data_IF_749015228964
#
_entry.id   IF_749015228964
#
_cell.length_a   1.000
_cell.length_b   1.000
_cell.length_c   1.000
_cell.angle_alpha   90.00
_cell.angle_beta   90.00
_cell.angle_gamma   90.00
#
_symmetry.space_group_name_H-M   'P 1'
#
loop_
_entity.id
_entity.type
_entity.pdbx_description
1 polymer ?
#
# COMPACT_ATOMS: atom_id res chain seq x y z
N UNK A 1 -4.17 12.45 -8.09
CA UNK A 1 -2.92 13.05 -8.56
C UNK A 1 -2.42 13.66 -7.09
N UNK A 2 -2.29 14.54 -6.06
CA UNK A 2 -2.09 14.82 -4.90
C UNK A 2 -1.13 13.56 -4.70
N UNK A 3 -1.61 12.14 -4.23
CA UNK A 3 -0.57 11.48 -3.40
C UNK A 3 0.37 10.98 -4.83
N UNK A 4 0.30 10.90 -5.94
CA UNK A 4 1.47 10.94 -6.89
C UNK A 4 2.70 11.75 -6.78
N UNK A 5 2.01 12.68 -7.28
CA UNK A 5 3.19 14.08 -6.93
C UNK A 5 3.92 14.49 -5.70
N UNK A 6 2.86 13.74 -4.05
CA UNK A 6 3.93 13.88 -3.21
C UNK A 6 4.63 12.69 -3.11
N UNK A 7 4.41 11.70 -3.23
CA UNK A 7 5.13 10.43 -3.58
C UNK A 7 6.80 10.42 -4.39
N UNK A 8 6.35 10.98 -5.09
CA UNK A 8 7.59 11.69 -6.07
C UNK A 8 8.75 12.41 -5.29
N UNK A 9 7.85 13.58 -4.73
CA UNK A 9 8.27 14.80 -4.09
C UNK A 9 9.72 14.14 -3.14
N UNK A 10 8.57 13.24 -1.92
CA UNK A 10 8.37 12.36 -0.75
C UNK A 10 10.39 11.73 -1.43
N UNK A 11 10.06 10.61 -2.69
CA UNK A 11 11.49 10.05 -2.93
C UNK A 11 12.57 10.87 -3.22
N UNK A 12 12.19 11.98 -3.78
CA UNK A 12 13.71 13.12 -3.49
C UNK A 12 14.23 13.57 -2.64
N UNK A 13 13.44 13.38 -1.64
CA UNK A 13 13.84 14.36 -0.19
C UNK A 13 14.43 13.05 0.67
N UNK A 14 14.12 11.76 0.81
CA UNK A 14 14.31 10.83 1.35
C UNK A 14 16.03 9.97 0.76
N UNK A 15 15.85 10.41 -0.74
CA UNK A 15 16.93 10.12 -1.19
C UNK A 15 18.01 10.45 -0.68
N UNK A 16 17.92 12.09 -0.45
CA UNK A 16 18.77 13.11 -0.24
C UNK A 16 19.37 13.20 1.25
N UNK A 17 18.51 12.60 2.20
CA UNK A 17 18.42 12.69 3.30
C UNK A 17 19.72 12.00 3.66
N UNK A 18 20.64 12.95 4.66
CA UNK A 18 22.32 12.12 5.21
C UNK A 18 21.41 11.36 6.09
N UNK A 19 21.43 10.13 7.00
CA UNK A 19 20.99 9.44 7.82
C UNK A 19 22.32 9.22 8.08
N UNK A 20 22.50 9.54 9.81
CA UNK A 20 23.50 8.95 10.49
C UNK A 20 23.35 6.75 10.54
N UNK A 21 24.18 6.58 10.85
CA UNK A 21 24.63 5.15 10.43
C UNK A 21 23.37 4.21 11.41
N UNK A 22 22.68 5.04 12.42
CA UNK A 22 21.79 4.19 13.06
C UNK A 22 20.31 4.92 12.47
N UNK A 23 20.17 5.45 11.59
CA UNK A 23 19.13 5.89 11.60
C UNK A 23 18.46 5.71 9.57
N UNK A 24 19.11 5.00 9.34
CA UNK A 24 18.53 4.05 8.10
C UNK A 24 17.33 3.98 7.69
N UNK A 25 16.26 4.45 8.32
CA UNK A 25 14.92 4.07 8.29
C UNK A 25 14.16 4.90 7.05
N UNK A 26 14.41 5.13 6.16
CA UNK A 26 13.66 5.94 5.11
C UNK A 26 12.17 5.29 4.92
N UNK A 27 11.11 5.23 4.97
CA UNK A 27 9.73 4.88 5.04
C UNK A 27 8.78 6.19 3.88
N UNK A 28 8.10 5.22 3.22
CA UNK A 28 6.74 5.90 2.96
C UNK A 28 5.73 5.20 2.79
N UNK A 29 5.05 5.05 3.45
CA UNK A 29 3.51 4.83 3.46
C UNK A 29 2.21 5.80 3.35
N UNK A 30 1.90 4.58 2.65
CA UNK A 30 0.43 5.47 1.46
C UNK A 30 -0.06 5.22 2.01
N UNK A 31 -1.32 5.95 2.08
CA UNK A 31 -2.91 6.29 2.80
C UNK A 31 -3.88 5.58 1.77
N UNK A 32 -4.26 4.54 1.68
CA UNK A 32 -5.24 4.10 0.27
C UNK A 32 -6.70 3.87 1.19
N UNK A 33 -7.43 2.39 1.38
CA UNK A 33 -8.39 2.46 1.72
C UNK A 33 -8.91 1.19 1.36
N UNK A 34 -9.91 0.15 2.39
CA UNK A 34 -10.53 -1.05 1.52
C UNK A 34 -11.13 -1.16 0.53
N UNK A 35 -11.73 -0.09 -0.16
CA UNK A 35 -11.85 0.42 -1.54
C UNK A 35 -11.07 0.72 -2.23
N UNK A 36 -9.31 0.29 -2.37
CA UNK A 36 -8.65 -0.22 -2.90
C UNK A 36 -8.60 -1.82 -3.71
N UNK A 37 -9.34 -2.68 -2.89
CA UNK A 37 -9.74 -4.33 -3.20
C UNK A 37 -10.70 -4.23 -2.96
N UNK A 38 -11.78 -3.76 -2.56
CA UNK A 38 -13.33 -4.29 -2.44
C UNK A 38 -14.24 -3.62 -3.30
N UNK A 39 -15.32 -3.98 -3.52
CA UNK A 39 -16.28 -3.50 -4.28
C UNK A 39 -16.67 -2.59 -3.69
N UNK A 40 -17.25 -1.27 -3.98
CA UNK A 40 -18.31 -0.45 -3.52
C UNK A 40 -19.13 0.42 -4.68
N UNK A 41 -20.18 0.10 -4.77
CA UNK A 41 -20.89 0.75 -5.70
C UNK A 41 -21.38 1.78 -5.35
N UNK A 42 -21.61 3.07 -6.30
CA UNK A 42 -21.62 4.42 -6.62
C UNK A 42 -20.21 5.22 -6.20
N UNK A 43 -19.12 4.57 -5.58
CA UNK A 43 -17.95 5.18 -5.18
C UNK A 43 -17.15 5.03 -6.48
N UNK A 44 -17.01 4.88 -7.43
CA UNK A 44 -15.98 5.10 -9.10
C UNK A 44 -14.86 6.08 -8.76
N UNK A 45 -15.26 7.17 -8.66
CA UNK A 45 -14.30 8.38 -8.66
C UNK A 45 -12.93 8.05 -7.52
N UNK A 46 -13.78 7.34 -6.00
CA UNK A 46 -13.54 7.17 -4.86
C UNK A 46 -12.31 5.74 -4.99
N UNK A 47 -13.05 4.89 -5.53
CA UNK A 47 -12.68 3.78 -5.50
C UNK A 47 -11.52 3.35 -6.74
N UNK A 48 -11.83 4.44 -7.89
CA UNK A 48 -10.60 4.47 -8.94
C UNK A 48 -9.37 5.08 -8.09
N UNK A 49 -9.24 5.78 -7.28
CA UNK A 49 -8.28 6.40 -6.59
C UNK A 49 -7.71 6.07 -5.94
N UNK A 50 -8.07 5.02 -4.91
CA UNK A 50 -7.46 4.62 -4.25
C UNK A 50 -6.98 2.62 -4.42
N UNK A 51 -7.58 2.33 -5.36
CA UNK A 51 -7.01 1.27 -6.72
C UNK A 51 -5.51 2.09 -7.05
N UNK A 52 -5.27 3.22 -7.47
CA UNK A 52 -4.27 4.17 -8.06
C UNK A 52 -3.61 4.31 -6.87
N UNK A 53 -3.66 4.35 -5.53
CA UNK A 53 -3.05 4.48 -4.79
C UNK A 53 -2.28 2.62 -4.08
N UNK A 54 -2.68 1.90 -3.84
CA UNK A 54 -2.17 0.64 -4.15
C UNK A 54 -1.37 0.53 -5.69
N UNK A 55 -1.73 0.49 -6.59
CA UNK A 55 -1.39 0.62 -8.00
C UNK A 55 0.47 0.99 -7.90
N UNK A 56 0.50 2.88 -6.78
CA UNK A 56 1.51 3.23 -7.03
C UNK A 56 2.25 2.63 -6.04
N UNK A 57 1.75 2.24 -4.56
CA UNK A 57 2.61 1.29 -3.68
C UNK A 57 3.55 0.23 -4.55
N UNK A 58 2.27 -0.64 -5.28
CA UNK A 58 3.38 -1.73 -5.96
C UNK A 58 4.11 -1.50 -6.61
N UNK A 59 4.21 0.30 -7.44
CA UNK A 59 5.21 -0.16 -8.77
C UNK A 59 6.39 0.37 -7.87
N UNK A 60 6.20 1.06 -6.93
CA UNK A 60 7.63 2.20 -6.31
C UNK A 60 8.12 1.08 -5.07
N UNK A 61 7.46 -0.02 -4.55
CA UNK A 61 8.16 -0.64 -3.52
C UNK A 61 9.58 -1.39 -3.76
N UNK A 62 9.53 -1.82 -5.06
CA UNK A 62 10.67 -2.47 -4.82
C UNK A 62 11.43 -1.43 -5.55
N UNK A 63 11.81 -0.67 -6.60
CA UNK A 63 12.78 -0.09 -7.24
C UNK A 63 13.17 1.28 -5.93
N UNK A 64 12.33 1.90 -5.24
CA UNK A 64 12.60 2.59 -4.31
C UNK A 64 13.51 1.93 -3.48
N UNK A 65 12.92 0.83 -2.63
CA UNK A 65 13.99 -0.28 -1.87
C UNK A 65 15.11 -0.41 -2.37
N UNK A 66 15.48 -1.26 -3.24
CA UNK A 66 16.49 -1.36 -4.09
C UNK A 66 17.73 -0.57 -4.44
N UNK A 67 17.74 0.68 -5.03
CA UNK A 67 17.85 1.80 -5.16
C UNK A 67 18.36 2.71 -4.26
N UNK A 68 17.29 3.24 -3.28
CA UNK A 68 17.35 4.34 -2.39
C UNK A 68 17.54 3.91 -0.79
N UNK A 69 16.73 2.45 -0.81
CA UNK A 69 17.11 1.98 0.92
C UNK A 69 15.39 2.30 1.20
N UNK A 70 14.70 2.91 0.69
CA UNK A 70 13.65 3.76 1.03
C UNK A 70 12.10 2.81 0.82
N UNK A 71 11.93 2.36 1.90
CA UNK A 71 10.73 1.21 2.28
C UNK A 71 8.97 2.07 1.96
N UNK A 72 8.38 1.19 0.76
CA UNK A 72 7.82 1.49 0.58
C UNK A 72 6.34 0.63 0.92
N UNK A 73 5.43 1.32 1.71
CA UNK A 73 3.72 0.54 2.26
C UNK A 73 2.53 1.00 1.80
N UNK A 74 1.62 0.67 2.01
CA UNK A 74 0.20 1.23 2.09
C UNK A 74 -0.76 0.60 3.35
N UNK A 75 -1.33 1.48 3.61
CA UNK A 75 -2.59 0.86 4.72
C UNK A 75 -3.64 1.44 4.55
N UNK A 76 -4.94 0.49 4.02
CA UNK A 76 -6.30 0.19 3.60
C UNK A 76 -7.24 0.46 4.72
N UNK A 77 -7.93 1.50 5.27
CA UNK A 77 -8.57 1.48 6.47
C UNK A 77 -10.21 1.07 6.16
N UNK A 78 -10.74 0.46 6.95
CA UNK A 78 -12.11 0.59 6.29
C UNK A 78 -13.09 1.71 7.56
N UNK A 79 -14.42 1.44 7.64
CA UNK A 79 -14.41 2.56 8.11
C UNK A 79 -14.14 3.33 9.34
N UNK A 80 -13.59 4.54 9.50
CA UNK A 80 -12.65 5.28 10.26
C UNK A 80 -13.73 5.88 10.72
N UNK A 81 -13.82 6.48 12.50
CA UNK A 81 -14.38 7.52 12.76
C UNK A 81 -13.66 9.31 12.50
N UNK A 82 -14.28 9.76 11.87
CA UNK A 82 -13.75 11.33 11.07
C UNK A 82 -14.76 12.14 10.30
N UNK A 83 -14.59 13.39 10.11
CA UNK A 83 -15.28 13.98 9.70
C UNK A 83 -15.76 13.61 8.59
N UNK A 84 -14.97 13.06 7.60
CA UNK A 84 -15.48 12.55 6.19
C UNK A 84 -16.38 11.38 6.59
N UNK A 85 -16.60 10.49 7.46
CA UNK A 85 -17.37 9.35 7.45
C UNK A 85 -18.40 10.01 8.47
N UNK A 86 -18.31 10.98 9.04
CA UNK A 86 -19.74 11.41 9.99
C UNK A 86 -21.12 10.64 9.83
N UNK A 87 -21.46 11.24 8.18
CA UNK A 87 -22.94 10.66 7.28
C UNK A 87 -23.26 9.21 8.24
N UNK A 88 -22.41 8.30 8.23
CA UNK A 88 -22.40 6.71 8.21
C UNK A 88 -22.26 5.91 9.40
N UNK A 89 -21.96 6.79 10.06
CA UNK A 89 -20.84 6.22 11.57
C UNK A 89 -22.22 6.08 13.02
N UNK A 90 -22.85 6.78 12.64
CA UNK A 90 -24.33 6.28 13.55
C UNK A 90 -25.09 4.95 12.91
N UNK A 91 -25.18 4.58 11.65
CA UNK A 91 -25.98 3.99 10.96
C UNK A 91 -24.70 2.40 11.05
N UNK A 92 -23.42 2.61 10.72
CA UNK A 92 -22.42 1.67 11.42
C UNK A 92 -22.64 0.84 12.60
N UNK A 93 -23.07 2.21 13.68
CA UNK A 93 -22.75 1.73 15.08
C UNK A 93 -24.13 0.78 15.75
N UNK A 94 -24.88 1.23 15.00
CA UNK A 94 -26.39 0.63 14.88
C UNK A 94 -26.95 -1.15 14.77
N UNK A 95 -25.73 -0.81 14.04
CA UNK A 95 -25.71 -2.26 12.69
C UNK A 95 -25.34 -2.99 13.46
N UNK A 96 -24.24 -3.11 14.58
CA UNK A 96 -23.00 -3.68 14.87
C UNK A 96 -22.03 -4.05 13.96
N UNK A 97 -21.85 -3.02 12.97
CA UNK A 97 -20.68 -3.36 11.94
C UNK A 97 -19.31 -3.15 12.90
N UNK A 98 -17.85 -3.33 12.44
CA UNK A 98 -16.47 -2.93 12.18
C UNK A 98 -16.50 -1.43 11.99
N UNK A 99 -16.35 -0.79 13.13
CA UNK A 99 -16.03 0.58 12.79
C UNK A 99 -14.35 0.44 13.58
N UNK A 100 -13.54 1.78 13.38
CA UNK A 100 -12.52 2.48 14.45
C UNK A 100 -12.24 4.09 14.32
N UNK A 101 -11.02 3.52 15.30
CA UNK A 101 -11.00 5.17 15.48
C UNK A 101 -10.18 5.86 14.88
N UNK A 102 -9.73 7.24 14.37
CA UNK A 102 -8.41 7.48 14.02
C UNK A 102 -7.05 6.94 14.40
N UNK A 103 -7.17 7.32 15.81
CA UNK A 103 -6.10 6.97 16.71
C UNK A 103 -5.37 5.28 16.27
N UNK A 104 -5.89 4.93 16.45
CA UNK A 104 -6.05 2.86 15.95
C UNK A 104 -5.25 3.01 14.46
N UNK A 105 -5.68 3.17 13.63
CA UNK A 105 -5.50 3.48 12.25
C UNK A 105 -4.15 3.97 12.63
N UNK A 106 -3.52 5.40 13.06
CA UNK A 106 -2.58 5.91 13.60
C UNK A 106 -1.45 5.10 13.98
N UNK A 107 -1.75 3.97 15.05
CA UNK A 107 -0.61 3.43 15.62
C UNK A 107 -1.03 2.44 14.23
N UNK A 108 -1.25 1.75 13.53
CA UNK A 108 -1.24 0.91 12.70
C UNK A 108 0.31 1.68 11.67
N UNK A 109 -0.10 2.91 11.55
CA UNK A 109 0.74 3.96 10.59
C UNK A 109 2.14 3.65 11.18
N UNK A 110 2.31 4.38 12.65
CA UNK A 110 3.19 4.35 13.09
C UNK A 110 4.28 2.66 13.70
N UNK A 111 3.44 1.88 13.73
CA UNK A 111 4.29 0.32 13.78
C UNK A 111 4.68 0.01 12.36
N UNK A 112 4.24 0.43 11.34
CA UNK A 112 5.14 0.19 10.14
C UNK A 112 5.92 0.87 9.47
N UNK A 113 6.11 2.61 10.09
CA UNK A 113 6.89 3.49 9.97
C UNK A 113 8.53 2.80 11.08
N UNK A 114 8.02 2.62 11.85
CA UNK A 114 9.60 2.34 12.82
C UNK A 114 9.54 0.65 12.51
N UNK A 115 9.34 -0.06 12.09
CA UNK A 115 9.21 -1.42 11.44
C UNK A 115 10.56 -1.30 10.58
N UNK A 116 11.56 -1.39 10.67
CA UNK A 116 13.05 -1.58 9.37
C UNK A 116 12.52 -2.50 8.71
N UNK A 117 12.39 -3.52 8.78
CA UNK A 117 12.33 -5.08 8.15
C UNK A 117 10.83 -5.20 6.96
N UNK A 118 10.20 -4.22 7.05
CA UNK A 118 8.43 -4.10 6.57
C UNK A 118 8.29 -3.27 5.37
N UNK A 119 9.03 -3.80 3.86
CA UNK A 119 8.58 -3.30 2.87
C UNK A 119 7.73 -3.32 1.94
N UNK A 120 6.73 -3.25 1.19
CA UNK A 120 6.48 -3.81 -0.09
C UNK A 120 4.65 -4.49 0.56
N UNK A 121 4.41 -3.86 1.85
CA UNK A 121 3.39 -4.46 2.39
C UNK A 121 2.19 -3.69 1.84
N UNK A 122 1.12 -4.20 2.21
CA UNK A 122 -0.54 -3.35 2.23
C UNK A 122 -1.51 -4.03 3.56
N UNK A 123 -1.92 -3.20 4.13
CA UNK A 123 -2.28 -3.65 5.58
C UNK A 123 -4.12 -3.24 4.87
N UNK A 124 -4.60 -4.21 5.33
CA UNK A 124 -6.48 -3.86 5.45
C UNK A 124 -6.24 -3.62 7.32
N UNK A 125 -6.95 -2.45 7.64
CA UNK A 125 -7.86 -2.18 9.13
C UNK A 125 -8.35 -2.03 9.35
N UNK A 126 -9.32 -3.04 10.18
CA UNK A 126 -10.90 -2.93 10.66
C UNK A 126 -10.55 -3.06 11.94
N UNK A 127 -11.39 -2.29 12.70
CA UNK A 127 -11.61 -2.31 14.07
C UNK A 127 -9.96 -2.22 15.06
N UNK A 128 -9.35 -2.04 14.50
CA UNK A 128 -8.23 -1.29 15.02
C UNK A 128 -7.03 -2.34 14.86
N UNK A 129 -7.83 -3.69 14.22
CA UNK A 129 -6.78 -4.72 13.87
C UNK A 129 -5.92 -4.73 12.78
N UNK A 130 -4.50 -5.04 12.52
CA UNK A 130 -4.08 -4.43 10.77
C UNK A 130 -3.78 -6.31 10.06
N UNK A 131 -4.07 -6.64 9.22
CA UNK A 131 -4.14 -7.43 8.32
C UNK A 131 -3.49 -7.32 7.15
N UNK A 132 -2.46 -7.75 7.00
CA UNK A 132 -1.39 -7.91 5.89
C UNK A 132 -1.81 -8.61 4.85
N UNK A 133 -2.21 -7.85 3.13
CA UNK A 133 -2.59 -9.10 2.26
C UNK A 133 -1.90 -9.09 1.17
N UNK A 134 -0.88 -8.55 1.22
CA UNK A 134 0.11 -8.53 -0.62
C UNK A 134 0.63 -10.02 -0.46
N UNK A 135 1.26 -10.58 0.51
CA UNK A 135 1.69 -11.67 0.70
C UNK A 135 1.02 -12.65 0.37
N UNK A 136 -0.09 -12.79 0.79
CA UNK A 136 -1.55 -13.61 0.92
C UNK A 136 -1.89 -13.86 -0.97
N UNK A 137 -2.02 -12.42 -1.38
CA UNK A 137 -2.70 -12.49 -2.90
C UNK A 137 -1.02 -13.11 -3.84
N UNK A 138 0.00 -12.81 -3.41
CA UNK A 138 0.61 -13.60 -4.37
C UNK A 138 0.88 -15.04 -4.00
N UNK A 139 0.89 -15.20 -2.70
CA UNK A 139 1.19 -17.12 -2.73
C UNK A 139 -0.24 -17.70 -3.02
N UNK A 140 -1.27 -17.38 -3.33
CA UNK A 140 -2.68 -17.91 -3.64
C UNK A 140 -3.07 -17.46 -4.76
N UNK A 141 -2.04 -16.72 -5.67
CA UNK A 141 -2.16 -16.10 -7.10
C UNK A 141 -2.52 -17.55 -7.89
N UNK A 142 -2.13 -18.41 -7.30
CA UNK A 142 -2.84 -20.17 -8.29
C UNK A 142 -4.30 -20.44 -8.51
N UNK A 143 -4.80 -20.33 -7.17
CA UNK A 143 -6.04 -20.27 -6.56
C UNK A 143 -7.33 -19.59 -7.24
N UNK A 144 -6.72 -18.16 -7.56
CA UNK A 144 -7.43 -17.18 -8.45
C UNK A 144 -7.11 -16.87 -9.22
N UNK A 145 -5.90 -17.22 -10.22
CA UNK A 145 -5.69 -16.93 -11.66
C UNK A 145 -5.47 -18.36 -12.54
N UNK A 146 -5.45 -19.37 -11.64
CA UNK A 146 -4.64 -20.76 -12.30
C UNK A 146 -3.24 -20.94 -12.02
N UNK A 147 -3.11 -22.25 -12.20
CA UNK A 147 -1.93 -22.61 -12.40
C UNK A 147 -0.63 -22.16 -13.76
N UNK A 148 -1.27 -22.88 -14.75
CA UNK A 148 -0.54 -22.05 -15.87
C UNK A 148 -0.77 -20.64 -16.27
N UNK A 149 -1.28 -20.02 -15.79
CA UNK A 149 -1.26 -18.40 -16.04
C UNK A 149 -0.45 -17.69 -15.09
N UNK A 150 -0.51 -18.50 -13.56
CA UNK A 150 0.51 -17.53 -12.93
C UNK A 150 1.73 -17.83 -13.19
N UNK A 151 2.28 -19.46 -13.34
CA UNK A 151 3.44 -19.42 -14.63
C UNK A 151 4.13 -18.46 -15.08
N UNK A 152 3.31 -18.34 -16.04
CA UNK A 152 3.47 -17.92 -17.08
C UNK A 152 4.19 -16.28 -16.79
N UNK A 153 2.71 -15.77 -15.26
CA UNK A 153 2.89 -14.26 -15.15
C UNK A 153 4.32 -14.34 -14.65
N UNK A 154 4.58 -15.29 -13.80
CA UNK A 154 5.44 -15.18 -12.98
C UNK A 154 7.38 -15.25 -13.59
N UNK A 155 7.20 -15.89 -14.80
CA UNK A 155 8.08 -16.19 -15.48
C UNK A 155 8.45 -14.52 -16.22
N UNK A 156 7.20 -13.76 -17.00
CA UNK A 156 7.31 -12.54 -17.88
C UNK A 156 8.34 -11.46 -16.63
N UNK A 157 7.48 -11.67 -15.73
CA UNK A 157 7.98 -10.51 -14.07
C UNK A 157 9.27 -10.68 -14.14
N UNK A 158 9.72 -11.94 -13.63
CA UNK A 158 10.78 -12.05 -13.56
C UNK A 158 11.99 -11.74 -15.10
N UNK A 159 11.36 -11.91 -16.04
CA UNK A 159 12.28 -11.61 -17.60
C UNK A 159 12.34 -10.07 -17.31
N UNK A 160 11.52 -9.38 -17.26
CA UNK A 160 11.35 -7.80 -16.75
C UNK A 160 12.06 -7.52 -15.82
N UNK A 161 11.91 -7.72 -14.43
CA UNK A 161 12.75 -7.85 -13.22
C UNK A 161 14.75 -7.86 -13.88
N UNK A 162 14.86 -8.82 -14.37
CA UNK A 162 16.29 -9.28 -15.21
C UNK A 162 16.85 -8.30 -16.11
N UNK A 163 15.89 -7.27 -16.70
CA UNK A 163 16.37 -6.23 -17.17
C UNK A 163 16.02 -7.00 -19.13
N UNK A 164 15.74 -8.15 -18.84
CA UNK A 164 15.30 -8.37 -20.58
C UNK A 164 14.65 -7.83 -21.56
N UNK A 165 14.16 -7.17 -21.13
CA UNK A 165 12.80 -5.75 -21.95
C UNK A 165 13.30 -4.39 -21.51
N UNK A 166 13.77 -4.30 -20.58
CA UNK A 166 13.81 -2.82 -20.11
C UNK A 166 15.20 -2.28 -20.54
N UNK A 167 15.21 -0.96 -21.52
CA UNK A 167 16.55 -1.12 -21.73
C UNK A 167 17.30 -0.30 -20.45
N UNK A 168 18.45 -0.31 -20.53
CA UNK A 168 19.48 0.05 -19.39
C UNK A 168 19.50 1.61 -18.96
N UNK A 169 18.02 2.18 -19.38
CA UNK A 169 17.73 3.69 -18.96
C UNK A 169 16.97 4.48 -18.53
N UNK A 170 16.76 3.32 -17.64
CA UNK A 170 15.98 4.72 -16.67
C UNK A 170 16.71 4.89 -15.12
N UNK A 171 17.79 5.33 -15.39
CA UNK A 171 18.96 6.64 -14.60
C UNK A 171 17.94 7.45 -14.18
#
# INVERSE_FOLDING_TARGET
MGTLYFSRIAAVFLRGARTTESSNNKSLTLLSSVNAFRDSPGLYLYQTSKHAVQGLMRSCRKILYERDGIRVNAVCPGVTDTPMSAHIMQPFKDAGLFWQSAEAVAEVIAGILTSSGMNGKAFYVEGGDAFEFEDGLYETQSQWLGEEATMRLRANTEAVERGVLLPKRIR
#
